data_IF_588787407381
#
_entry.id   IF_588787407381
#
_cell.length_a   1.000
_cell.length_b   1.000
_cell.length_c   1.000
_cell.angle_alpha   90.00
_cell.angle_beta   90.00
_cell.angle_gamma   90.00
#
_symmetry.space_group_name_H-M   'P 1'
#
loop_
_entity.id
_entity.type
_entity.pdbx_description
1 polymer ?
#
# COMPACT_ATOMS: atom_id res chain seq x y z
N UNK A 1 10.42 27.75 -10.01
CA UNK A 1 10.85 25.93 -10.28
C UNK A 1 11.10 25.70 -11.66
N UNK A 2 12.32 24.81 -12.12
CA UNK A 2 12.80 24.28 -13.42
C UNK A 2 11.42 23.35 -13.61
N UNK A 3 10.99 23.45 -15.03
CA UNK A 3 10.36 22.40 -15.73
C UNK A 3 10.56 20.91 -15.29
N UNK A 4 11.79 21.23 -15.28
CA UNK A 4 12.81 19.48 -15.33
C UNK A 4 13.15 19.00 -14.00
N UNK A 5 12.64 19.85 -13.07
CA UNK A 5 12.66 19.10 -11.50
C UNK A 5 11.07 18.90 -11.31
N UNK A 6 10.28 19.33 -11.79
CA UNK A 6 8.36 19.27 -11.94
C UNK A 6 8.31 17.75 -12.93
N UNK A 7 9.21 17.82 -13.85
CA UNK A 7 8.97 16.60 -14.37
C UNK A 7 9.71 15.04 -14.22
N UNK A 8 11.06 15.59 -13.18
CA UNK A 8 11.45 14.23 -12.41
C UNK A 8 10.19 13.99 -11.24
N UNK A 9 9.82 15.09 -10.61
CA UNK A 9 8.45 14.70 -9.46
C UNK A 9 7.72 13.84 -10.01
N UNK A 10 7.00 14.33 -11.06
CA UNK A 10 5.92 13.49 -11.80
C UNK A 10 5.90 12.28 -12.14
N UNK A 11 7.53 12.07 -12.56
CA UNK A 11 7.35 10.84 -13.30
C UNK A 11 7.50 9.79 -12.31
N UNK A 12 8.81 10.30 -10.94
CA UNK A 12 8.57 9.64 -9.79
C UNK A 12 7.73 9.21 -9.09
N UNK A 13 6.48 9.97 -9.60
CA UNK A 13 5.01 9.92 -8.73
C UNK A 13 4.70 8.83 -9.44
N UNK A 14 4.09 8.68 -10.99
CA UNK A 14 3.66 7.82 -11.55
C UNK A 14 4.38 6.45 -11.50
N UNK A 15 5.90 6.40 -11.23
CA UNK A 15 6.41 5.09 -11.33
C UNK A 15 5.57 4.43 -9.40
N UNK A 16 5.33 5.37 -8.40
CA UNK A 16 4.77 4.60 -7.58
C UNK A 16 3.21 4.51 -7.24
N UNK A 17 2.87 5.67 -8.43
CA UNK A 17 1.22 5.69 -7.95
C UNK A 17 0.62 4.51 -9.15
N UNK A 18 0.83 3.74 -10.26
CA UNK A 18 0.77 3.63 -11.47
C UNK A 18 1.10 1.91 -11.31
N UNK A 19 2.79 2.25 -11.64
CA UNK A 19 3.47 0.65 -11.97
C UNK A 19 3.79 -0.45 -10.85
N UNK A 20 3.93 0.80 -9.66
CA UNK A 20 3.93 0.06 -7.95
C UNK A 20 2.86 -1.23 -7.79
N UNK A 21 2.13 -0.05 -7.98
CA UNK A 21 0.87 -0.78 -7.41
C UNK A 21 0.37 -1.58 -8.57
N UNK A 22 0.33 -1.72 -9.60
CA UNK A 22 0.22 -2.82 -10.57
C UNK A 22 1.18 -4.38 -10.51
N UNK A 23 2.46 -4.34 -10.09
CA UNK A 23 3.31 -5.45 -9.78
C UNK A 23 3.06 -5.90 -8.87
N UNK A 24 3.05 -5.00 -7.77
CA UNK A 24 2.79 -5.26 -5.93
C UNK A 24 1.51 -5.86 -5.95
N UNK A 25 0.30 -5.56 -6.95
CA UNK A 25 -0.80 -6.03 -6.57
C UNK A 25 -0.68 -7.76 -7.71
N UNK A 26 -0.01 -8.02 -8.13
CA UNK A 26 0.25 -9.34 -8.93
C UNK A 26 1.01 -9.96 -8.26
N UNK A 27 1.92 -9.18 -7.19
CA UNK A 27 2.75 -10.57 -6.49
C UNK A 27 1.86 -11.13 -5.66
N UNK A 28 0.65 -10.14 -4.98
CA UNK A 28 -0.35 -10.51 -4.07
C UNK A 28 -1.28 -11.58 -4.33
N UNK A 29 -1.55 -11.49 -5.48
CA UNK A 29 -2.73 -12.60 -6.83
C UNK A 29 -1.48 -13.75 -6.80
N UNK A 30 -0.28 -13.59 -6.88
CA UNK A 30 0.19 -14.89 -6.80
C UNK A 30 0.11 -15.74 -5.76
N UNK A 31 0.71 -15.14 -5.04
CA UNK A 31 0.24 -15.33 -3.18
C UNK A 31 -1.32 -16.05 -3.43
N UNK A 32 -2.33 -15.07 -3.66
CA UNK A 32 -3.91 -15.70 -3.29
C UNK A 32 -3.86 -16.58 -4.21
N UNK A 33 -3.22 -17.11 -5.52
CA UNK A 33 -3.19 -18.49 -6.42
C UNK A 33 -3.01 -19.37 -5.46
N UNK A 34 -1.57 -19.51 -5.46
CA UNK A 34 -0.89 -20.58 -4.77
C UNK A 34 -1.25 -21.36 -3.42
N UNK A 35 -1.93 -20.44 -2.28
CA UNK A 35 -2.87 -20.24 -1.86
C UNK A 35 -4.42 -20.99 -1.40
N UNK A 36 -4.68 -21.37 -3.07
CA UNK A 36 -6.22 -21.79 -2.84
C UNK A 36 -7.18 -20.49 -2.72
N UNK A 37 -6.81 -19.45 -2.57
CA UNK A 37 -8.06 -18.25 -2.42
C UNK A 37 -8.75 -18.85 -3.69
N UNK A 38 -10.06 -18.10 -3.72
CA UNK A 38 -11.10 -18.02 -5.02
C UNK A 38 -11.76 -17.00 -5.54
N UNK A 39 -10.88 -15.96 -4.64
CA UNK A 39 -11.37 -14.34 -4.77
C UNK A 39 -10.89 -13.64 -3.65
N UNK A 40 -10.74 -12.46 -3.95
CA UNK A 40 -10.08 -11.09 -2.59
C UNK A 40 -10.66 -11.14 -1.75
N UNK A 41 -11.76 -11.44 -2.37
CA UNK A 41 -12.90 -11.67 -0.39
C UNK A 41 -12.66 -12.73 0.39
N UNK A 42 -12.50 -13.58 -0.22
CA UNK A 42 -12.52 -15.31 -0.03
C UNK A 42 -10.36 -15.07 1.48
N UNK A 43 -10.36 -14.33 0.21
CA UNK A 43 -8.70 -14.00 1.06
C UNK A 43 -8.82 -13.09 2.16
N UNK A 44 -9.44 -11.91 2.06
CA UNK A 44 -9.53 -10.99 2.90
C UNK A 44 -10.52 -11.04 4.22
N UNK A 45 -11.19 -12.36 4.08
CA UNK A 45 -12.19 -13.30 5.36
C UNK A 45 -11.29 -14.08 6.27
N UNK A 46 -10.38 -14.77 4.97
CA UNK A 46 -9.69 -15.72 5.80
C UNK A 46 -8.79 -14.94 6.42
N UNK A 47 -8.01 -14.12 6.10
CA UNK A 47 -6.78 -13.08 6.42
C UNK A 47 -7.55 -11.93 7.89
N UNK A 48 -8.70 -11.54 8.26
CA UNK A 48 -9.15 -10.54 8.38
C UNK A 48 -8.89 -10.25 10.24
N UNK A 49 -8.59 -11.61 10.67
CA UNK A 49 -7.66 -11.36 12.49
C UNK A 49 -6.50 -10.84 12.15
N UNK A 50 -5.27 -11.49 10.82
CA UNK A 50 -4.35 -10.73 10.82
C UNK A 50 -4.35 -9.25 10.41
N UNK A 51 -4.94 -9.16 9.58
CA UNK A 51 -5.44 -7.69 9.02
C UNK A 51 -5.58 -6.37 10.02
N UNK A 52 -6.87 -7.29 10.74
CA UNK A 52 -7.18 -6.34 11.64
C UNK A 52 -6.09 -5.93 13.02
N UNK A 53 -5.01 -7.11 13.16
CA UNK A 53 -3.99 -6.68 14.66
C UNK A 53 -2.99 -5.65 13.77
N UNK A 54 -2.97 -5.07 12.45
CA UNK A 54 -2.47 -4.24 12.49
C UNK A 54 -3.01 -3.41 11.91
N UNK A 55 -4.40 -2.88 12.58
CA UNK A 55 -5.44 -2.20 12.86
C UNK A 55 -5.35 -1.70 14.31
N UNK A 56 -5.79 -2.36 15.16
CA UNK A 56 -6.23 -2.42 16.65
C UNK A 56 -5.20 -3.64 17.14
N UNK A 57 -4.93 -3.26 18.28
CA UNK A 57 -4.27 -4.72 19.07
C UNK A 57 -4.95 -4.78 19.83
N UNK A 58 -6.10 -4.87 19.96
CA UNK A 58 -7.42 -5.69 20.82
C UNK A 58 -8.35 -6.14 20.31
N UNK A 59 -8.08 -7.65 20.17
CA UNK A 59 -9.33 -8.25 19.50
C UNK A 59 -9.58 -9.92 20.26
N UNK A 60 -10.28 -10.60 19.72
CA UNK A 60 -10.84 -11.79 20.37
C UNK A 60 -9.86 -12.72 20.57
N UNK A 61 -8.80 -12.91 19.86
CA UNK A 61 -7.96 -14.09 19.67
C UNK A 61 -6.91 -13.74 21.20
N UNK A 62 -6.84 -12.72 21.52
CA UNK A 62 -5.68 -12.62 22.62
C UNK A 62 -4.08 -12.22 21.98
N UNK A 63 -3.73 -12.44 20.98
CA UNK A 63 -2.88 -12.54 19.75
C UNK A 63 -1.96 -10.81 19.93
N UNK A 64 -1.41 -10.31 20.55
CA UNK A 64 -0.45 -9.21 19.75
C UNK A 64 0.39 -9.33 19.36
N UNK A 65 0.09 -9.26 18.49
CA UNK A 65 0.78 -9.04 17.39
C UNK A 65 1.84 -8.13 16.63
N UNK A 66 3.45 -8.35 17.12
CA UNK A 66 3.78 -6.97 17.08
C UNK A 66 4.02 -6.54 15.18
N UNK A 67 3.79 -4.90 15.30
CA UNK A 67 3.64 -4.27 14.32
C UNK A 67 4.68 -4.56 13.33
N UNK A 68 4.47 -3.83 12.51
CA UNK A 68 5.25 -3.98 11.50
C UNK A 68 5.09 -2.40 10.30
N UNK A 69 3.91 -2.50 9.76
CA UNK A 69 2.98 -1.02 9.89
C UNK A 69 1.54 -1.30 9.82
N UNK A 70 1.16 0.13 10.84
CA UNK A 70 -0.47 0.34 10.65
C UNK A 70 -1.01 0.40 9.47
N UNK A 71 -2.27 -0.35 9.77
CA UNK A 71 -3.32 0.13 9.48
C UNK A 71 -4.11 1.19 9.58
N UNK A 72 -5.02 1.76 8.96
CA UNK A 72 -6.11 3.25 9.39
C UNK A 72 -7.31 2.69 8.95
N UNK A 73 -8.75 3.32 9.74
CA UNK A 73 -9.59 2.46 9.11
C UNK A 73 -10.00 3.14 8.18
N UNK A 74 -9.62 4.35 7.51
CA UNK A 74 -9.97 4.71 6.21
C UNK A 74 -9.94 3.13 4.89
N UNK A 75 -8.72 2.80 5.22
CA UNK A 75 -8.40 1.57 4.41
C UNK A 75 -9.06 0.19 4.61
N UNK A 76 -9.03 0.30 6.08
CA UNK A 76 -10.26 -1.10 6.67
C UNK A 76 -11.61 -0.66 5.81
N UNK A 77 -12.12 0.11 5.98
CA UNK A 77 -13.32 0.30 5.49
C UNK A 77 -13.42 0.12 3.49
N UNK A 78 -12.71 0.51 3.33
CA UNK A 78 -12.19 0.18 1.96
C UNK A 78 -12.50 -0.98 1.72
N UNK A 79 -11.90 -2.53 2.41
CA UNK A 79 -11.43 -4.09 2.03
C UNK A 79 -13.08 -4.44 2.96
N UNK A 80 -13.65 -3.84 4.11
CA UNK A 80 -14.44 -4.64 4.93
C UNK A 80 -15.44 -3.60 4.90
N UNK A 81 -16.84 -4.14 5.53
CA UNK A 81 -18.09 -3.97 6.00
C UNK A 81 -18.41 -4.46 7.22
N UNK A 82 -18.72 -3.57 8.42
CA UNK A 82 -19.52 -4.04 9.65
C UNK A 82 -20.98 -4.96 9.26
N UNK A 83 -20.63 -6.15 9.92
CA UNK A 83 -21.79 -6.88 10.09
C UNK A 83 -22.50 -7.04 11.50
N UNK A 84 -23.81 -7.23 11.51
CA UNK A 84 -24.63 -7.94 12.42
C UNK A 84 -24.08 -8.78 13.57
N UNK A 85 -22.64 -9.41 13.13
CA UNK A 85 -22.74 -10.64 13.93
C UNK A 85 -21.92 -10.25 15.11
N UNK A 86 -22.05 -10.51 16.23
CA UNK A 86 -21.33 -11.07 17.77
C UNK A 86 -20.19 -11.58 17.32
N UNK A 87 -19.30 -11.30 18.46
CA UNK A 87 -18.09 -12.18 18.33
C UNK A 87 -18.25 -13.06 19.07
N UNK A 88 -17.91 -14.75 18.75
CA UNK A 88 -18.25 -15.76 18.96
C UNK A 88 -17.33 -16.16 20.52
N UNK A 89 -16.48 -15.60 21.24
CA UNK A 89 -15.69 -15.89 21.94
C UNK A 89 -16.03 -14.43 22.99
N UNK A 90 -17.39 -14.17 23.15
CA UNK A 90 -17.85 -13.14 23.84
C UNK A 90 -17.30 -11.86 24.03
N UNK A 91 -16.13 -11.20 23.35
CA UNK A 91 -15.69 -10.17 23.15
C UNK A 91 -16.74 -8.90 23.05
N UNK A 92 -16.47 -7.87 23.98
CA UNK A 92 -17.10 -6.87 23.97
C UNK A 92 -16.32 -5.55 23.26
N UNK A 93 -15.59 -5.51 22.48
CA UNK A 93 -15.06 -4.28 21.87
C UNK A 93 -14.66 -4.76 20.61
N UNK A 94 -14.43 -3.88 19.95
CA UNK A 94 -14.47 -3.72 17.89
C UNK A 94 -13.43 -4.89 17.52
N UNK A 95 -13.99 -6.05 17.16
CA UNK A 95 -13.66 -6.98 16.47
C UNK A 95 -13.68 -8.01 15.13
N UNK A 96 -12.69 -8.34 14.27
CA UNK A 96 -12.92 -8.55 12.70
C UNK A 96 -13.58 -9.69 13.01
N UNK A 97 -14.65 -10.04 13.63
CA UNK A 97 -15.50 -11.47 13.48
C UNK A 97 -17.15 -10.18 13.64
N UNK A 98 -16.74 -9.13 13.51
CA UNK A 98 -18.03 -8.15 13.03
C UNK A 98 -18.14 -8.02 11.91
N UNK A 99 -16.70 -8.06 11.08
CA UNK A 99 -16.81 -7.38 10.04
C UNK A 99 -16.50 -8.54 8.94
N UNK A 100 -16.94 -8.60 7.76
CA UNK A 100 -17.17 -9.18 6.76
C UNK A 100 -16.22 -8.17 4.82
N UNK A 101 -15.83 -9.15 4.37
CA UNK A 101 -14.68 -8.28 3.32
C UNK A 101 -16.01 -8.27 2.25
N UNK A 102 -16.24 -6.44 1.56
CA UNK A 102 -16.61 -5.69 1.32
C UNK A 102 -17.37 -6.91 0.19
N UNK A 103 -19.13 -6.78 -0.27
CA UNK A 103 -19.46 -7.46 -1.52
C UNK A 103 -18.70 -6.68 -2.94
N UNK A 104 -17.90 -7.35 -3.88
CA UNK A 104 -17.11 -7.13 -5.01
C UNK A 104 -15.53 -6.10 -4.89
N UNK A 105 -15.51 -6.39 -3.79
CA UNK A 105 -14.04 -5.90 -3.42
C UNK A 105 -13.37 -5.87 -4.63
N UNK A 106 -12.07 -5.71 -5.42
CA UNK A 106 -11.31 -5.90 -6.57
C UNK A 106 -9.90 -5.37 -5.85
N UNK A 107 -9.07 -6.22 -6.80
CA UNK A 107 -7.88 -5.48 -5.91
C UNK A 107 -7.58 -4.15 -6.59
N UNK A 108 -8.46 -3.12 -7.66
CA UNK A 108 -7.98 -1.51 -7.72
C UNK A 108 -8.16 -0.85 -6.57
N UNK A 109 -9.08 -1.22 -5.51
CA UNK A 109 -8.81 -1.01 -4.36
C UNK A 109 -7.50 -0.39 -3.43
N UNK A 110 -6.34 -1.70 -4.07
CA UNK A 110 -5.10 -1.23 -3.26
C UNK A 110 -4.35 -0.57 -3.43
N UNK A 111 -4.41 0.65 -3.09
CA UNK A 111 -3.49 2.03 -3.46
C UNK A 111 -1.84 0.95 -3.44
N UNK A 112 -0.41 1.77 -3.54
CA UNK A 112 0.48 1.02 -3.28
C UNK A 112 0.80 0.66 -1.60
N UNK A 113 0.40 1.40 -0.55
CA UNK A 113 0.43 1.71 0.87
C UNK A 113 -0.35 0.07 1.45
N UNK A 114 -1.48 0.01 0.97
CA UNK A 114 -2.08 -1.59 1.19
C UNK A 114 -1.45 -2.26 0.59
N UNK A 115 -0.95 -2.60 -0.46
CA UNK A 115 0.01 -3.35 -1.55
C UNK A 115 1.35 -3.60 -0.81
N UNK A 116 2.08 -2.96 -0.18
CA UNK A 116 2.66 -3.27 0.97
C UNK A 116 2.93 -3.82 2.22
N UNK A 117 1.72 -3.13 2.58
CA UNK A 117 0.68 -3.61 4.32
C UNK A 117 0.73 -4.40 3.77
N UNK A 118 0.22 -5.55 2.73
CA UNK A 118 -0.84 -6.57 2.88
C UNK A 118 0.93 -7.91 2.24
N UNK A 119 1.61 -7.45 1.22
CA UNK A 119 2.89 -8.32 1.45
C UNK A 119 3.81 -8.50 2.86
N UNK A 120 3.99 -7.16 3.23
CA UNK A 120 4.51 -7.54 4.70
C UNK A 120 3.79 -8.08 5.77
N UNK A 121 2.49 -8.19 5.72
CA UNK A 121 1.74 -9.10 6.76
C UNK A 121 1.15 -10.39 6.76
N UNK A 122 1.19 -10.30 5.46
CA UNK A 122 0.80 -11.89 5.17
C UNK A 122 1.39 -12.86 4.04
N UNK A 123 1.63 -11.88 2.80
CA UNK A 123 2.41 -12.75 1.87
C UNK A 123 3.95 -12.76 2.54
N UNK A 124 4.40 -12.08 3.38
CA UNK A 124 6.11 -12.34 3.78
C UNK A 124 6.27 -13.91 4.15
N UNK A 125 5.24 -14.46 4.07
CA UNK A 125 5.49 -16.14 4.70
C UNK A 125 6.10 -17.05 2.73
N UNK A 126 6.05 -15.95 1.68
CA UNK A 126 6.73 -15.84 0.99
C UNK A 126 8.18 -16.75 0.87
N UNK A 127 8.99 -17.55 0.61
CA UNK A 127 10.52 -17.80 0.99
C UNK A 127 11.01 -17.11 -0.33
N UNK A 128 11.43 -16.26 0.12
CA UNK A 128 12.20 -15.03 -0.93
C UNK A 128 11.79 -13.89 -1.59
N UNK A 129 11.14 -13.57 -0.85
CA UNK A 129 10.50 -11.47 -0.67
C UNK A 129 11.17 -11.40 0.18
N UNK A 130 12.38 -10.28 -0.64
CA UNK A 130 13.17 -9.38 0.25
C UNK A 130 12.24 -8.19 0.77
N UNK A 131 12.18 -7.89 2.25
CA UNK A 131 11.51 -7.44 2.87
C UNK A 131 11.79 -5.99 2.39
N UNK A 132 13.03 -5.56 2.46
CA UNK A 132 13.88 -4.62 2.39
C UNK A 132 13.71 -3.80 1.14
N UNK A 133 13.38 -4.40 0.18
CA UNK A 133 12.53 -3.93 -0.94
C UNK A 133 11.23 -3.30 -0.79
N UNK A 134 10.05 -3.82 -0.32
CA UNK A 134 9.01 -3.05 0.46
C UNK A 134 9.04 -2.08 0.73
N UNK A 135 10.22 -2.59 1.80
CA UNK A 135 10.76 -1.33 2.66
C UNK A 135 11.20 0.33 2.04
N UNK A 136 11.68 -0.44 0.86
CA UNK A 136 12.70 0.98 0.27
C UNK A 136 11.34 1.98 -0.44
N UNK A 137 10.59 1.02 -1.43
CA UNK A 137 9.45 1.36 -1.83
C UNK A 137 8.07 2.22 -0.84
N UNK A 138 8.00 1.78 0.09
CA UNK A 138 7.64 2.21 1.11
C UNK A 138 7.94 3.96 1.77
N UNK A 139 9.30 3.95 2.44
CA UNK A 139 10.10 4.69 2.62
C UNK A 139 9.91 6.06 1.54
N UNK A 140 10.34 5.65 0.20
CA UNK A 140 10.15 6.80 -1.15
C UNK A 140 9.31 6.86 -1.31
N UNK A 141 8.38 6.32 -1.51
CA UNK A 141 6.84 6.65 -1.35
C UNK A 141 6.34 7.96 -0.43
N UNK A 142 6.46 7.83 0.42
CA UNK A 142 6.23 8.63 1.71
C UNK A 142 7.02 10.07 1.57
N UNK A 143 8.27 9.96 1.66
CA UNK A 143 9.05 10.67 1.10
C UNK A 143 8.42 11.68 -0.45
N UNK A 144 8.44 11.31 -1.26
CA UNK A 144 7.53 11.83 -2.39
C UNK A 144 6.23 12.53 -2.12
N UNK A 145 5.60 12.02 -1.32
CA UNK A 145 4.08 12.59 -0.86
C UNK A 145 4.30 13.47 -0.18
N UNK A 146 4.92 13.31 0.78
CA UNK A 146 5.59 14.43 2.02
C UNK A 146 6.56 15.78 1.11
N UNK A 147 7.14 15.06 0.11
CA UNK A 147 8.08 16.50 -0.31
C UNK A 147 7.34 17.09 -1.11
N UNK A 148 7.40 18.60 -0.56
CA UNK A 148 6.99 19.89 -1.18
C UNK A 148 7.95 19.67 -3.03
N UNK A 149 6.49 19.79 -3.65
CA UNK A 149 7.48 19.20 -5.60
C UNK A 149 8.39 20.59 -6.09
N UNK A 150 8.83 21.10 -5.23
CA UNK A 150 10.06 22.48 -5.45
C UNK A 150 11.25 21.68 -4.76
N UNK A 151 11.37 20.42 -4.62
CA UNK A 151 12.45 20.11 -3.77
C UNK A 151 13.26 18.78 -4.36
N UNK A 152 13.28 17.83 -5.30
CA UNK A 152 13.60 16.74 -6.09
C UNK A 152 14.45 16.73 -6.94
N UNK A 153 15.87 17.22 -6.67
CA UNK A 153 17.36 17.38 -7.30
C UNK A 153 17.62 16.32 -8.19
N UNK A 154 18.47 16.63 -8.71
CA UNK A 154 18.63 14.94 -9.82
C UNK A 154 19.11 14.13 -9.07
N UNK A 155 20.33 14.20 -8.23
CA UNK A 155 20.81 13.10 -7.62
C UNK A 155 20.12 12.37 -7.05
N UNK A 156 19.23 13.49 -5.59
CA UNK A 156 17.93 12.54 -5.04
C UNK A 156 16.90 11.51 -6.00
N UNK A 157 16.09 12.11 -7.43
CA UNK A 157 15.82 11.82 -8.03
C UNK A 157 16.29 10.22 -8.77
N UNK A 158 17.27 10.38 -9.00
CA UNK A 158 18.23 9.13 -9.70
C UNK A 158 18.49 8.03 -8.78
N UNK A 159 18.67 8.43 -7.31
CA UNK A 159 18.44 7.70 -6.25
C UNK A 159 17.61 6.72 -6.08
N UNK A 160 16.54 7.40 -5.73
CA UNK A 160 15.34 6.89 -5.78
C UNK A 160 14.49 6.26 -6.88
N UNK A 161 14.90 6.28 -8.06
CA UNK A 161 14.03 5.70 -8.99
C UNK A 161 15.08 4.67 -9.53
N UNK A 162 16.37 4.68 -8.89
CA UNK A 162 16.99 3.31 -8.98
C UNK A 162 16.47 2.35 -8.07
N UNK A 163 16.34 3.15 -6.76
CA UNK A 163 16.38 1.77 -5.78
C UNK A 163 14.25 1.39 -5.60
N UNK A 164 13.79 2.19 -6.26
CA UNK A 164 12.56 1.71 -6.32
C UNK A 164 12.37 0.44 -7.68
N UNK A 165 13.21 1.01 -9.13
CA UNK A 165 13.12 -0.09 -9.79
C UNK A 165 14.20 -1.27 -9.49
N UNK A 166 15.27 -1.35 -8.67
CA UNK A 166 15.45 -2.56 -8.22
C UNK A 166 14.22 -3.67 -7.41
N UNK A 167 13.94 -2.58 -6.26
CA UNK A 167 13.07 -3.09 -5.31
C UNK A 167 12.08 -3.92 -6.35
N UNK A 168 10.84 -3.17 -7.56
CA UNK A 168 9.96 -3.54 -7.73
C UNK A 168 10.42 -4.79 -8.86
N UNK A 169 11.48 -4.87 -9.51
CA UNK A 169 11.79 -5.75 -10.58
C UNK A 169 12.34 -7.18 -9.54
N UNK A 170 13.02 -6.92 -8.50
CA UNK A 170 13.07 -7.98 -7.47
C UNK A 170 11.52 -8.66 -7.32
N UNK A 171 10.74 -7.97 -6.74
CA UNK A 171 9.33 -7.95 -6.44
C UNK A 171 8.78 -8.94 -7.32
N UNK A 172 8.68 -8.36 -8.42
CA UNK A 172 8.47 -8.70 -9.70
C UNK A 172 8.63 -10.36 -10.01
N UNK A 173 9.59 -10.84 -9.58
CA UNK A 173 9.79 -12.37 -9.87
C UNK A 173 9.26 -13.05 -8.80
N UNK A 174 8.23 -12.61 -7.69
CA UNK A 174 7.26 -13.21 -7.26
C UNK A 174 6.07 -13.50 -7.97
N UNK A 175 5.47 -12.72 -9.03
CA UNK A 175 4.79 -12.77 -10.14
C UNK A 175 4.82 -13.55 -10.60
N UNK A 176 3.84 -14.26 -11.98
CA UNK A 176 3.82 -14.57 -13.24
C UNK A 176 4.91 -13.94 -14.19
N UNK A 177 5.63 -14.88 -15.00
CA UNK A 177 6.61 -14.84 -15.79
C UNK A 177 6.55 -13.10 -16.72
N UNK A 178 5.33 -13.21 -17.21
CA UNK A 178 5.11 -12.01 -17.68
C UNK A 178 5.00 -10.94 -17.03
N UNK A 179 4.42 -10.79 -15.71
CA UNK A 179 4.72 -9.26 -15.12
C UNK A 179 5.81 -8.66 -14.86
N UNK A 180 6.96 -9.41 -14.82
CA UNK A 180 7.89 -8.85 -14.67
C UNK A 180 8.73 -8.29 -16.06
N UNK A 181 8.52 -8.58 -17.52
CA UNK A 181 8.21 -8.14 -18.14
C UNK A 181 7.49 -6.89 -18.36
N UNK A 182 6.27 -6.89 -18.17
CA UNK A 182 5.47 -5.61 -18.25
C UNK A 182 6.01 -4.31 -17.57
N UNK A 183 6.13 -4.93 -16.12
CA UNK A 183 6.62 -3.97 -15.00
C UNK A 183 7.97 -3.42 -15.85
N UNK A 184 9.08 -3.79 -16.50
CA UNK A 184 10.34 -3.36 -17.23
C UNK A 184 9.90 -2.37 -18.13
N UNK A 185 8.69 -2.66 -19.32
CA UNK A 185 8.42 -2.27 -19.95
C UNK A 185 7.56 -0.75 -19.96
N UNK A 186 6.98 -1.09 -18.59
CA UNK A 186 6.52 0.27 -17.75
C UNK A 186 7.37 1.24 -17.26
N UNK A 187 8.46 0.75 -16.77
CA UNK A 187 9.44 1.88 -16.35
C UNK A 187 10.22 1.99 -17.40
N UNK A 188 10.26 1.34 -18.37
CA UNK A 188 11.15 2.11 -19.90
C UNK A 188 10.24 2.91 -20.61
N UNK A 189 8.89 2.90 -20.34
CA UNK A 189 8.20 3.76 -21.13
C UNK A 189 7.96 5.13 -20.62
N UNK A 190 8.03 5.09 -18.75
CA UNK A 190 8.25 5.85 -18.50
C UNK A 190 9.63 7.19 -17.95
N UNK A 191 10.58 6.03 -18.41
CA UNK A 191 12.04 7.01 -19.03
C UNK A 191 11.99 7.32 -19.89
N UNK A 192 11.47 7.07 -20.77
CA UNK A 192 11.12 8.40 -22.06
C UNK A 192 10.09 9.07 -22.62
N UNK A 193 9.02 8.51 -21.28
CA UNK A 193 8.21 9.72 -21.34
C UNK A 193 8.09 10.99 -21.20
N UNK A 194 7.99 11.99 -22.31
CA UNK A 194 7.77 13.64 -22.21
C UNK A 194 6.06 13.65 -21.02
N UNK A 195 6.51 14.25 -19.88
CA UNK A 195 5.52 14.58 -19.33
C UNK A 195 4.56 15.97 -19.70
N UNK A 196 3.18 16.07 -20.08
CA UNK A 196 2.99 16.89 -20.17
C UNK A 196 2.04 18.14 -18.91
N UNK A 197 1.75 19.36 -18.87
CA UNK A 197 1.20 20.37 -18.02
C UNK A 197 0.26 19.78 -16.98
N UNK A 198 -0.88 19.09 -17.89
CA UNK A 198 -2.27 18.60 -17.59
C UNK A 198 -1.53 17.32 -17.06
N UNK A 199 -1.13 16.86 -17.25
CA UNK A 199 -0.40 15.02 -16.44
C UNK A 199 -0.02 15.52 -15.15
N UNK A 200 0.92 16.60 -14.93
CA UNK A 200 1.20 17.00 -13.68
C UNK A 200 0.15 17.28 -12.92
N UNK A 201 -0.93 17.99 -13.63
CA UNK A 201 -1.73 18.72 -12.84
C UNK A 201 -2.75 17.15 -11.58
N UNK A 202 -2.58 16.34 -12.91
CA UNK A 202 -3.83 15.02 -12.24
C UNK A 202 -2.53 14.43 -11.04
N UNK A 203 -1.59 14.64 -11.25
CA UNK A 203 -0.78 13.67 -10.49
C UNK A 203 -0.36 14.34 -8.80
N UNK A 204 -0.36 15.93 -9.19
CA UNK A 204 -0.42 16.77 -8.14
C UNK A 204 -1.78 16.69 -7.47
N UNK A 205 -2.93 16.41 -7.88
CA UNK A 205 -4.16 16.63 -7.29
C UNK A 205 -3.53 15.10 -6.15
N UNK A 206 -3.58 14.16 -7.43
CA UNK A 206 -3.97 12.48 -6.06
C UNK A 206 -2.47 12.49 -4.78
N UNK A 207 -1.88 12.91 -5.23
CA UNK A 207 -0.73 13.39 -4.06
C UNK A 207 -0.84 14.10 -3.02
N UNK A 208 -1.84 15.34 -3.26
CA UNK A 208 -2.39 15.84 -2.41
C UNK A 208 -3.82 15.66 -1.83
N UNK A 209 -4.25 14.90 -2.21
CA UNK A 209 -5.27 14.10 -1.41
C UNK A 209 -5.13 13.05 -0.57
N UNK A 210 -3.90 12.50 -1.52
CA UNK A 210 -3.02 11.12 -0.20
C UNK A 210 -2.56 11.85 1.06
N UNK A 211 -1.59 12.92 0.81
CA UNK A 211 -1.34 13.60 1.65
C UNK A 211 -2.33 14.25 2.62
N UNK A 212 -3.24 15.36 2.32
CA UNK A 212 -4.58 15.16 3.13
C UNK A 212 -5.05 14.17 4.17
N UNK A 213 -5.19 13.23 3.08
CA UNK A 213 -5.72 11.78 4.18
C UNK A 213 -5.18 11.29 5.17
N UNK A 214 -3.61 11.36 4.90
CA UNK A 214 -2.66 10.86 5.88
C UNK A 214 -2.69 12.40 7.18
N UNK A 215 -2.41 13.42 6.84
CA UNK A 215 -2.70 14.49 8.07
C UNK A 215 -3.94 14.22 8.44
N UNK A 216 -5.09 14.49 8.40
CA UNK A 216 -6.19 13.91 8.63
C UNK A 216 -6.30 12.37 9.86
N UNK A 217 -5.30 11.79 9.20
CA UNK A 217 -5.50 10.60 10.00
C UNK A 217 -4.56 10.68 10.69
N UNK A 218 -2.91 11.17 11.05
CA UNK A 218 -1.79 11.61 12.08
C UNK A 218 -2.74 12.14 13.34
N UNK A 219 -3.80 13.24 12.58
CA UNK A 219 -4.46 14.62 13.96
C UNK A 219 -5.24 13.65 14.20
N UNK A 220 -6.34 12.53 14.00
CA UNK A 220 -6.74 11.22 14.47
C UNK A 220 -6.28 10.19 15.23
N UNK A 221 -5.40 9.82 15.34
CA UNK A 221 -4.63 9.10 15.87
C UNK A 221 -3.87 9.58 17.33
N UNK A 222 -3.22 11.04 16.89
CA UNK A 222 -3.14 11.85 18.10
C UNK A 222 -4.27 12.20 19.48
N UNK A 223 -5.35 12.55 18.63
CA UNK A 223 -6.56 12.86 19.33
C UNK A 223 -7.20 11.38 20.08
N UNK A 224 -6.66 10.63 19.56
CA UNK A 224 -7.17 9.23 20.66
C UNK A 224 -6.26 8.48 21.13
N UNK A 225 -4.69 8.71 21.07
CA UNK A 225 -3.51 8.79 22.17
C UNK A 225 -4.01 9.79 23.29
N UNK A 226 -4.70 10.66 23.37
CA UNK A 226 -4.73 11.75 24.25
C UNK A 226 -6.24 11.42 24.70
N UNK A 227 -6.98 10.93 24.22
CA UNK A 227 -8.44 10.18 24.91
C UNK A 227 -7.93 8.79 25.42
N UNK A 228 -7.27 8.28 24.91
CA UNK A 228 -6.96 6.93 26.10
C UNK A 228 -5.93 7.10 27.08
N UNK A 229 -5.28 7.96 27.21
CA UNK A 229 -4.31 8.44 28.47
C UNK A 229 -5.12 9.62 29.55
N UNK A 230 -6.32 9.69 28.93
CA UNK A 230 -7.00 10.79 30.19
C UNK A 230 -8.19 10.27 31.03
#
# INVERSE_FOLDING_TARGET
>A
MSYADEARYGRISLFLLNVCPFTLRHVINDYHNKHGYTSLQDFLDKNKHDLYHILNRRCCCRLIQSRVTPMNRSQWDLLFIKNSSSCRTGYTGDCPCQYDAKPGVTSDVMDITLCCLFIKNICYRHAGINMSHVDTIRTIRNHIIHADSAQLDVLTYNGYWNQVKTALLDLANHAPSTVHTDTLSMIQDLETRTMNAGEFGEIRKVLLDQKRMEEVEEVCVLINILYICS
#
